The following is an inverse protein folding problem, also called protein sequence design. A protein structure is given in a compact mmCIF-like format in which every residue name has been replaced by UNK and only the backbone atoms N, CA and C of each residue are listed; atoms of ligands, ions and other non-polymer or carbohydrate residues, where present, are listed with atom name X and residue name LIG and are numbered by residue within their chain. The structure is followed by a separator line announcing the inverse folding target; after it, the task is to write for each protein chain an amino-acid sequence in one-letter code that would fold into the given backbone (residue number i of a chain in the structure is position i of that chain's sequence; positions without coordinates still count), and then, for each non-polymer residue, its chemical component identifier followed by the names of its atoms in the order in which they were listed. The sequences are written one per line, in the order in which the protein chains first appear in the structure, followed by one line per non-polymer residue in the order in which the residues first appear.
data_IF_433272963610
#
_entry.id   IF_433272963610
#
_cell.length_a   1.000
_cell.length_b   1.000
_cell.length_c   1.000
_cell.angle_alpha   90.00
_cell.angle_beta   90.00
_cell.angle_gamma   90.00
#
_symmetry.space_group_name_H-M   'P 1'
#
loop_
_entity.id
_entity.type
_entity.pdbx_description
1 polymer ?
#
# COMPACT_ATOMS: atom_id res chain seq x y z
N UNK A 1 -14.41 -6.49 65.75
CA UNK A 1 -13.28 -6.76 64.25
C UNK A 1 -13.86 -6.65 62.87
N UNK A 2 -13.74 -5.44 62.15
CA UNK A 2 -14.54 -5.43 60.71
C UNK A 2 -13.00 -5.38 60.29
N UNK A 3 -13.37 -6.33 59.49
CA UNK A 3 -12.45 -6.89 57.89
C UNK A 3 -12.74 -6.02 56.66
N UNK A 4 -12.75 -5.77 56.39
CA UNK A 4 -12.58 -4.50 55.30
C UNK A 4 -11.43 -5.36 53.67
N UNK A 5 -12.34 -5.80 52.91
CA UNK A 5 -12.00 -6.59 51.86
C UNK A 5 -11.53 -5.73 51.17
N UNK A 6 -10.27 -5.54 50.68
CA UNK A 6 -9.70 -4.18 49.59
C UNK A 6 -10.17 -5.25 48.49
N UNK A 7 -10.84 -4.43 47.25
CA UNK A 7 -11.37 -5.03 45.90
C UNK A 7 -10.22 -4.46 45.02
N UNK A 8 -9.06 -5.29 44.37
CA UNK A 8 -8.05 -5.15 43.66
C UNK A 8 -8.77 -5.02 42.39
N UNK A 9 -9.00 -3.62 41.88
CA UNK A 9 -9.62 -3.93 40.06
C UNK A 9 -7.90 -3.69 39.55
N UNK A 10 -8.43 -4.33 38.78
CA UNK A 10 -7.25 -4.67 37.54
C UNK A 10 -8.19 -4.45 36.57
N UNK A 11 -7.76 -3.12 36.26
CA UNK A 11 -7.83 -1.99 35.09
C UNK A 11 -7.13 -2.98 33.72
N UNK A 12 -7.54 -3.95 33.26
CA UNK A 12 -7.06 -4.18 31.92
C UNK A 12 -6.93 -3.26 30.99
N UNK A 13 -5.86 -2.84 30.89
CA UNK A 13 -5.75 -1.40 29.66
C UNK A 13 -6.00 -2.55 28.42
N UNK A 14 -7.24 -2.19 27.75
CA UNK A 14 -7.78 -2.81 26.28
C UNK A 14 -6.23 -2.12 25.53
N UNK A 15 -5.19 -2.35 25.34
CA UNK A 15 -4.34 -1.68 24.07
C UNK A 15 -4.81 -2.00 23.08
N UNK A 16 -5.78 -1.17 22.17
CA UNK A 16 -6.70 -1.09 21.16
C UNK A 16 -5.21 -0.72 19.93
N UNK A 17 -5.21 -2.05 19.77
CA UNK A 17 -3.78 -1.71 18.36
C UNK A 17 -4.84 -0.87 17.21
N UNK A 18 -5.21 0.00 17.24
CA UNK A 18 -5.78 0.46 16.01
C UNK A 18 -4.97 0.04 14.55
N UNK A 19 -5.23 -0.20 14.23
CA UNK A 19 -5.37 -0.96 12.41
C UNK A 19 -4.96 0.44 11.79
N UNK A 20 -3.68 0.57 11.48
CA UNK A 20 -3.40 1.41 10.81
C UNK A 20 -4.32 1.30 9.01
N UNK A 21 -5.35 1.84 9.06
CA UNK A 21 -6.39 1.99 7.95
C UNK A 21 -6.60 3.53 7.73
N UNK A 22 -5.91 3.41 6.48
CA UNK A 22 -5.88 4.41 5.62
C UNK A 22 -7.33 4.82 5.25
N UNK A 23 -7.30 6.30 5.27
CA UNK A 23 -9.00 6.69 5.12
C UNK A 23 -8.69 7.31 3.42
N UNK A 24 -9.33 6.30 2.68
CA UNK A 24 -9.23 6.08 0.98
C UNK A 24 -10.64 7.05 0.07
N UNK A 25 -10.10 7.36 -0.53
CA UNK A 25 -11.26 7.47 -1.69
C UNK A 25 -10.96 7.76 -3.17
N UNK A 26 -12.00 7.93 -3.87
CA UNK A 26 -11.92 7.27 -5.29
C UNK A 26 -12.12 8.92 -5.77
N UNK A 27 -11.21 9.34 -6.74
CA UNK A 27 -11.61 10.06 -8.12
C UNK A 27 -11.72 9.52 -9.47
N UNK A 28 -13.19 9.58 -9.79
CA UNK A 28 -13.46 9.14 -10.89
C UNK A 28 -12.70 9.86 -11.79
N UNK A 29 -13.18 10.95 -12.19
CA UNK A 29 -12.59 11.70 -13.10
C UNK A 29 -11.47 11.58 -13.37
N UNK A 30 -10.47 11.89 -12.89
CA UNK A 30 -9.31 11.79 -12.66
C UNK A 30 -8.12 10.15 -12.71
N UNK A 31 -9.21 9.17 -12.46
CA UNK A 31 -8.46 7.86 -12.19
C UNK A 31 -7.61 7.95 -11.77
N UNK A 32 -7.71 8.48 -10.15
CA UNK A 32 -6.81 7.97 -8.83
C UNK A 32 -7.32 8.38 -7.48
N UNK A 33 -6.81 7.35 -6.81
CA UNK A 33 -7.35 6.86 -4.90
C UNK A 33 -6.37 7.99 -4.14
N UNK A 34 -7.31 8.83 -3.76
CA UNK A 34 -6.55 9.04 -2.15
C UNK A 34 -6.98 8.89 -1.25
N UNK A 35 -5.76 8.65 -0.48
CA UNK A 35 -5.33 7.91 0.89
C UNK A 35 -4.85 8.99 1.78
N UNK A 36 -5.71 8.94 2.78
CA UNK A 36 -4.90 9.88 4.36
C UNK A 36 -4.12 8.58 5.31
N UNK A 37 -2.93 8.80 5.65
CA UNK A 37 -2.56 7.89 6.37
C UNK A 37 -2.07 8.93 7.92
N UNK A 38 -2.43 8.76 8.83
CA UNK A 38 -1.49 9.23 10.17
C UNK A 38 0.21 9.54 9.89
N UNK A 39 0.85 8.43 9.80
CA UNK A 39 2.05 8.55 9.42
C UNK A 39 2.78 9.25 8.36
N UNK A 40 2.35 8.63 7.09
CA UNK A 40 2.94 9.08 5.58
C UNK A 40 2.05 10.33 5.20
N UNK A 41 1.45 11.00 5.42
CA UNK A 41 0.73 11.75 5.43
C UNK A 41 -0.82 11.57 4.37
N UNK A 42 -0.82 12.33 3.26
CA UNK A 42 -1.90 12.54 2.25
C UNK A 42 -0.87 11.55 0.61
N UNK A 43 -1.59 10.76 0.35
CA UNK A 43 -0.79 10.20 -0.71
C UNK A 43 -2.03 10.23 -1.67
N UNK A 44 -1.45 10.42 -3.46
CA UNK A 44 -2.37 10.30 -4.05
C UNK A 44 -1.71 8.92 -5.14
N UNK A 45 -2.98 8.19 -5.57
CA UNK A 45 -2.20 7.13 -6.48
C UNK A 45 -3.02 6.68 -7.42
N UNK A 46 -2.21 6.09 -8.62
CA UNK A 46 -2.57 5.85 -9.70
C UNK A 46 -3.56 4.67 -9.68
N UNK A 47 -4.45 4.68 -10.41
CA UNK A 47 -6.12 4.00 -10.46
C UNK A 47 -6.80 3.89 -11.71
N UNK A 48 -5.82 3.96 -12.82
CA UNK A 48 -6.03 3.67 -13.96
C UNK A 48 -6.36 2.21 -14.72
N UNK A 49 -7.33 1.63 -15.71
CA UNK A 49 -7.55 0.34 -16.31
C UNK A 49 -6.44 -0.29 -16.95
N UNK A 50 -5.36 0.60 -17.55
CA UNK A 50 -4.46 -0.20 -17.99
C UNK A 50 -3.31 0.27 -16.97
N UNK A 51 -3.11 -1.32 -16.56
CA UNK A 51 -1.79 -0.73 -15.89
C UNK A 51 -0.47 -1.43 -16.58
N UNK A 52 0.80 -1.26 -16.30
CA UNK A 52 2.26 -1.31 -17.09
C UNK A 52 2.78 -2.41 -15.63
N UNK A 53 3.66 -3.53 -16.90
CA UNK A 53 4.05 -4.48 -15.98
C UNK A 53 5.62 -4.68 -16.69
N UNK A 54 6.44 -4.71 -16.08
CA UNK A 54 7.81 -4.19 -16.39
C UNK A 54 8.75 -5.11 -15.21
N UNK A 55 10.19 -5.17 -15.47
CA UNK A 55 11.05 -5.20 -14.66
C UNK A 55 11.25 -3.75 -13.72
N UNK A 56 12.15 -3.97 -12.46
CA UNK A 56 11.59 -3.01 -11.70
C UNK A 56 12.83 -2.05 -11.95
N UNK A 57 13.85 -1.58 -12.96
CA UNK A 57 14.44 -0.64 -13.72
C UNK A 57 13.07 0.05 -14.22
N UNK A 58 12.50 -0.69 -14.80
CA UNK A 58 11.14 -0.10 -16.23
C UNK A 58 10.15 0.54 -15.04
N UNK A 59 10.07 -0.63 -13.97
CA UNK A 59 9.01 0.41 -13.40
C UNK A 59 9.15 1.62 -12.87
N UNK A 60 10.20 1.93 -12.23
CA UNK A 60 10.97 3.34 -12.14
C UNK A 60 10.62 4.42 -12.80
N UNK A 61 11.23 3.99 -14.10
CA UNK A 61 11.10 4.78 -15.16
C UNK A 61 10.07 5.21 -15.69
N UNK A 62 8.94 4.35 -15.21
CA UNK A 62 7.49 4.62 -16.06
C UNK A 62 6.88 5.61 -15.24
N UNK A 63 6.96 5.60 -14.07
CA UNK A 63 6.62 6.20 -13.06
C UNK A 63 6.93 7.71 -13.35
N UNK A 64 8.24 8.06 -13.64
CA UNK A 64 8.95 9.41 -14.11
C UNK A 64 8.16 9.93 -15.19
N UNK A 65 7.87 9.36 -16.15
CA UNK A 65 6.91 9.74 -17.51
C UNK A 65 5.49 9.56 -17.11
N UNK A 66 5.09 9.70 -16.35
CA UNK A 66 3.59 9.37 -15.89
C UNK A 66 3.00 10.43 -15.99
N UNK A 67 1.79 11.13 -17.39
CA UNK A 67 1.58 12.55 -16.40
C UNK A 67 -0.26 11.92 -16.19
N UNK A 68 -0.72 12.22 -14.96
CA UNK A 68 -1.99 11.55 -14.59
C UNK A 68 -2.54 13.26 -13.85
N UNK A 69 -3.58 12.91 -13.86
CA UNK A 69 -4.58 14.57 -13.31
C UNK A 69 -3.55 15.29 -13.34
N UNK A 70 -3.21 15.47 -14.06
CA UNK A 70 -2.32 17.14 -14.06
C UNK A 70 -1.09 16.99 -13.61
N UNK A 71 -0.40 16.32 -12.89
CA UNK A 71 0.24 15.89 -12.20
C UNK A 71 1.74 15.10 -12.96
N UNK A 72 3.20 15.56 -12.84
CA UNK A 72 4.24 14.59 -13.66
C UNK A 72 5.41 14.30 -12.49
N UNK A 73 5.30 14.49 -11.06
CA UNK A 73 5.85 14.31 -9.95
C UNK A 73 5.55 12.72 -9.30
N UNK A 74 4.87 12.14 -10.11
CA UNK A 74 4.79 10.51 -9.83
C UNK A 74 6.48 9.41 -9.35
N UNK A 75 6.14 8.53 -9.02
CA UNK A 75 7.25 7.83 -8.53
C UNK A 75 6.98 6.44 -8.15
N UNK A 76 7.59 5.48 -8.11
CA UNK A 76 7.23 4.08 -7.79
C UNK A 76 7.44 4.24 -5.97
N UNK A 77 5.95 3.59 -5.17
CA UNK A 77 5.78 4.13 -3.85
C UNK A 77 6.70 3.13 -2.99
N UNK A 78 7.19 3.51 -1.89
CA UNK A 78 8.04 2.50 -1.23
C UNK A 78 6.99 0.97 -0.26
N UNK A 79 7.59 0.15 -0.22
CA UNK A 79 6.57 -1.10 0.40
C UNK A 79 5.76 -0.60 1.62
N UNK A 80 6.24 0.45 2.22
CA UNK A 80 5.18 1.09 3.21
C UNK A 80 4.22 1.47 2.95
N UNK A 81 4.26 2.28 2.05
CA UNK A 81 3.34 2.91 1.23
C UNK A 81 2.25 2.25 0.79
N UNK A 82 2.51 0.87 -0.36
CA UNK A 82 1.76 0.05 -0.48
C UNK A 82 1.02 -0.90 0.46
N UNK A 83 2.21 -1.04 1.71
CA UNK A 83 1.39 -1.85 2.80
C UNK A 83 0.29 -1.05 3.45
N UNK A 84 0.24 0.37 3.10
CA UNK A 84 -0.56 1.35 3.83
C UNK A 84 -2.09 1.24 3.31
N UNK A 85 -2.29 0.38 1.46
CA UNK A 85 -3.28 0.37 1.14
C UNK A 85 -3.99 -0.66 1.09
N UNK A 86 -2.92 -2.02 1.49
CA UNK A 86 -3.82 -2.60 1.60
C UNK A 86 -4.36 -3.43 2.86
N UNK A 87 -5.61 -3.98 2.85
CA UNK A 87 -6.97 -4.30 3.36
C UNK A 87 -6.63 -6.14 3.80
N UNK A 88 -6.29 -6.22 4.86
CA UNK A 88 -6.00 -7.82 5.49
C UNK A 88 -7.14 -8.41 6.13
N UNK A 89 -8.12 -7.64 6.32
CA UNK A 89 -9.48 -8.33 6.34
C UNK A 89 -10.12 -8.44 5.11
N UNK A 90 -9.61 -8.60 4.11
CA UNK A 90 -10.08 -8.86 2.28
C UNK A 90 -9.55 -10.04 2.03
N UNK A 91 -9.40 -10.59 0.86
CA UNK A 91 -8.75 -11.43 -0.05
C UNK A 91 -9.18 -11.68 -1.07
N UNK A 92 -8.65 -11.40 -1.97
CA UNK A 92 -8.61 -11.48 -3.66
C UNK A 92 -9.67 -10.45 -4.22
N UNK A 93 -9.06 -9.35 -3.70
CA UNK A 93 -7.87 -8.80 -3.81
C UNK A 93 -8.06 -8.34 -2.03
N UNK A 94 -6.70 -8.48 -1.42
CA UNK A 94 -6.47 -7.93 -0.54
C UNK A 94 -6.08 -6.06 -0.07
N UNK A 95 -6.67 -5.35 -0.88
CA UNK A 95 -6.74 -3.92 -1.31
C UNK A 95 -7.64 -3.18 -0.82
N UNK A 96 -7.87 -1.55 -0.33
CA UNK A 96 -8.53 -1.26 0.12
C UNK A 96 -9.68 -0.41 -1.25
N UNK A 97 -10.75 -0.70 -0.62
CA UNK A 97 -12.20 -0.58 -1.38
C UNK A 97 -11.97 0.36 -2.47
N UNK A 98 -11.91 1.51 -2.36
CA UNK A 98 -11.68 2.94 -2.73
C UNK A 98 -10.63 2.84 -4.53
N UNK A 99 -10.11 1.33 -4.62
CA UNK A 99 -9.28 0.97 -5.40
C UNK A 99 -10.71 0.21 -6.55
N UNK A 100 -10.52 0.83 -7.86
CA UNK A 100 -11.56 0.53 -8.75
C UNK A 100 -10.32 -0.84 -9.80
N UNK A 101 -9.23 -0.19 -10.24
CA UNK A 101 -8.68 -1.17 -10.83
C UNK A 101 -7.61 -2.05 -10.09
N UNK A 102 -7.64 -3.32 -10.28
CA UNK A 102 -6.61 -4.59 -10.00
C UNK A 102 -6.06 -5.20 -10.93
N UNK A 103 -4.44 -4.97 -11.26
CA UNK A 103 -4.51 -6.20 -12.58
C UNK A 103 -5.51 -7.38 -12.51
N UNK A 104 -5.85 -7.90 -13.76
CA UNK A 104 -6.60 -9.05 -14.03
C UNK A 104 -5.19 -10.23 -13.91
N UNK A 105 -4.62 -10.81 -12.66
CA UNK A 105 -3.89 -11.83 -12.63
C UNK A 105 -4.39 -12.34 -11.50
N UNK A 106 -4.15 -13.74 -11.51
CA UNK A 106 -4.01 -14.29 -10.27
C UNK A 106 -3.49 -14.44 -8.70
N UNK A 107 -2.44 -13.39 -9.50
CA UNK A 107 -1.39 -12.57 -8.11
C UNK A 107 -0.88 -11.88 -8.57
N UNK A 108 -1.96 -10.54 -8.37
CA UNK A 108 -1.53 -9.40 -8.56
C UNK A 108 -0.31 -8.36 -7.68
N UNK A 109 0.78 -9.00 -8.14
CA UNK A 109 2.11 -8.52 -7.30
C UNK A 109 2.69 -7.04 -7.83
N UNK A 110 2.94 -5.89 -6.74
CA UNK A 110 3.23 -4.64 -7.46
C UNK A 110 4.68 -4.48 -7.17
N UNK A 111 5.36 -4.07 -7.65
CA UNK A 111 6.89 -3.48 -7.50
C UNK A 111 6.78 -1.97 -6.17
N UNK A 112 8.29 -2.08 -5.18
CA UNK A 112 7.96 -1.14 -4.54
C UNK A 112 9.31 -0.39 -4.84
N UNK A 113 9.70 0.80 -4.46
CA UNK A 113 10.75 1.35 -4.48
C UNK A 113 12.16 0.51 -3.57
N UNK A 114 11.53 0.47 -2.53
CA UNK A 114 12.81 -0.29 -1.19
C UNK A 114 13.03 -1.45 -1.66
N UNK A 115 14.72 -0.94 -1.41
CA UNK A 115 15.29 -2.18 -1.92
C UNK A 115 15.72 -3.35 -0.85
N UNK A 116 15.99 -4.57 -1.24
CA UNK A 116 16.27 -5.33 0.45
C UNK A 116 17.53 -5.18 1.35
N UNK A 117 17.35 -4.67 2.13
CA UNK A 117 18.80 -4.42 3.44
C UNK A 117 20.00 -5.06 2.55
N UNK A 118 21.13 -4.93 2.52
CA UNK A 118 22.42 -5.75 2.03
C UNK A 118 22.36 -6.41 0.71
N UNK A 119 21.52 -6.42 -0.02
CA UNK A 119 21.17 -6.81 -1.92
C UNK A 119 20.76 -5.80 -2.41
N UNK A 120 21.22 -4.51 -2.89
CA UNK A 120 20.95 -3.51 -3.79
C UNK A 120 20.23 -3.83 -5.46
N UNK A 121 20.37 -4.99 -5.59
CA UNK A 121 20.02 -5.42 -6.82
C UNK A 121 18.38 -6.24 -6.59
N UNK A 122 17.80 -6.48 -5.36
CA UNK A 122 16.66 -6.91 -4.47
C UNK A 122 15.53 -6.07 -4.33
N UNK A 123 14.14 -5.88 -4.84
CA UNK A 123 13.59 -5.03 -4.56
C UNK A 123 12.59 -5.60 -3.64
N UNK A 124 11.95 -5.14 -2.66
CA UNK A 124 10.61 -5.67 -1.97
C UNK A 124 9.15 -5.54 -3.05
N UNK A 125 8.32 -6.51 -3.28
CA UNK A 125 7.20 -6.93 -4.03
C UNK A 125 6.17 -6.61 -2.89
N UNK A 126 5.02 -6.35 -3.29
CA UNK A 126 3.81 -6.60 -2.62
C UNK A 126 2.51 -6.83 -3.50
N UNK A 127 2.08 -8.11 -2.74
CA UNK A 127 1.02 -9.22 -3.00
C UNK A 127 -0.43 -8.65 -2.86
N UNK A 128 -1.26 -8.46 -3.48
CA UNK A 128 -2.83 -7.86 -3.42
C UNK A 128 -3.56 -9.17 -3.36
N UNK A 129 -3.14 -10.41 -3.16
CA UNK A 129 -4.22 -11.25 -3.18
C UNK A 129 -4.39 -11.37 -1.73
N UNK A 130 -3.52 -11.54 -0.91
CA UNK A 130 -3.36 -11.37 0.87
C UNK A 130 -2.86 -10.72 1.10
N UNK A 131 -2.30 -9.22 0.46
CA UNK A 131 -1.89 -8.55 1.85
C UNK A 131 -0.44 -8.40 1.84
N UNK A 132 0.42 -9.10 1.27
CA UNK A 132 1.49 -10.25 2.01
C UNK A 132 2.70 -9.24 1.21
N UNK A 133 4.10 -9.27 1.79
CA UNK A 133 5.38 -9.12 0.94
C UNK A 133 5.95 -10.21 0.51
N UNK A 134 7.04 -10.14 -0.46
CA UNK A 134 8.19 -11.09 -0.77
C UNK A 134 9.45 -9.75 -1.35
N UNK A 135 10.52 -10.10 -1.95
CA UNK A 135 11.18 -9.91 -2.65
C UNK A 135 11.82 -10.77 -4.06
N UNK A 136 11.62 -10.01 -4.78
CA UNK A 136 11.93 -10.56 -5.92
C UNK A 136 13.63 -9.79 -6.74
N UNK A 137 14.32 -10.05 -7.59
CA UNK A 137 14.98 -9.58 -8.36
C UNK A 137 14.68 -9.41 -10.16
N UNK A 138 14.30 -10.82 -10.74
CA UNK A 138 14.37 -10.57 -12.00
C UNK A 138 12.75 -10.87 -12.59
N UNK A 139 12.15 -10.77 -12.05
CA UNK A 139 10.92 -10.82 -12.53
C UNK A 139 10.47 -9.75 -13.07
N UNK A 140 9.12 -9.88 -13.63
CA UNK A 140 7.94 -8.72 -14.24
C UNK A 140 6.91 -8.39 -13.38
N UNK A 141 6.46 -6.91 -12.52
CA UNK A 141 5.40 -6.96 -11.94
C UNK A 141 4.91 -6.13 -12.40
N UNK A 142 3.79 -5.59 -11.47
CA UNK A 142 2.83 -4.45 -12.03
C UNK A 142 2.75 -3.05 -11.11
N UNK A 143 3.12 -2.19 -12.06
CA UNK A 143 3.29 -1.06 -11.54
C UNK A 143 2.05 0.12 -10.87
N UNK A 144 1.92 0.56 -9.77
CA UNK A 144 1.22 1.55 -9.27
C UNK A 144 2.09 2.70 -8.89
N UNK A 145 1.85 3.97 -9.24
CA UNK A 145 2.17 5.62 -9.06
C UNK A 145 1.68 5.55 -8.41
N UNK A 146 2.23 6.74 -7.31
CA UNK A 146 2.03 7.20 -5.76
C UNK A 146 3.01 8.59 -6.34
N UNK A 147 2.51 9.76 -5.60
CA UNK A 147 2.78 10.64 -5.47
C UNK A 147 2.09 11.60 -4.35
N UNK A 148 2.72 12.69 -3.12
CA UNK A 148 2.70 13.39 -2.39
C UNK A 148 1.31 14.42 -2.99
N UNK A 149 0.13 14.41 -2.56
CA UNK A 149 -1.05 15.27 -2.46
C UNK A 149 -1.52 16.18 -1.49
#
# INVERSE_FOLDING_TARGET
MKRYIAASLLLCGLLNAEALSSTCYRDNDKNVVICSDKKLGRLMWQDEKKSFEGTWEQAQEYCKVVNLAGYKDWRLPTRVELLSIADKSRHDPAINTAFKYIADSDFPSYWSSTKRAGISSVAWVVHFWSGDFWYDVSDRFIVRCVRQD
#
